data_IF_673447703900
#
_entry.id   IF_673447703900
#
_cell.length_a   1.000
_cell.length_b   1.000
_cell.length_c   1.000
_cell.angle_alpha   90.00
_cell.angle_beta   90.00
_cell.angle_gamma   90.00
#
_symmetry.space_group_name_H-M   'P 1'
#
loop_
_entity.id
_entity.type
_entity.pdbx_description
1 polymer ?
#
# COMPACT_ATOMS: atom_id res chain seq x y z
N UNK A 1 23.61 25.30 3.87
CA UNK A 1 22.12 24.59 3.32
C UNK A 1 21.48 23.05 4.65
N UNK A 2 20.04 23.56 4.45
CA UNK A 2 19.48 21.98 5.08
C UNK A 2 19.65 21.12 3.37
N UNK A 3 19.92 19.66 3.96
CA UNK A 3 20.07 18.60 3.23
C UNK A 3 18.96 17.85 3.38
N UNK A 4 17.32 17.90 2.37
CA UNK A 4 16.16 17.51 2.41
C UNK A 4 15.81 16.52 1.31
N UNK A 5 16.14 14.82 1.97
CA UNK A 5 15.64 13.86 1.19
C UNK A 5 13.96 13.50 0.97
N UNK A 6 13.13 13.59 -0.09
CA UNK A 6 12.53 13.38 -0.64
C UNK A 6 11.73 12.86 -1.28
N UNK A 7 11.13 11.31 -0.23
CA UNK A 7 10.63 10.61 -0.78
C UNK A 7 9.05 10.35 -1.13
N UNK A 8 8.89 10.32 -1.99
CA UNK A 8 8.07 10.05 -3.52
C UNK A 8 6.96 8.76 -2.68
N UNK A 9 5.39 9.04 -2.39
CA UNK A 9 4.88 7.55 -2.52
C UNK A 9 3.35 7.98 -2.68
N UNK A 10 2.30 6.95 -2.77
CA UNK A 10 0.60 7.24 -2.28
C UNK A 10 1.11 6.56 -1.03
N UNK A 11 1.17 5.94 -0.16
CA UNK A 11 1.51 5.69 1.64
C UNK A 11 0.26 4.76 1.56
N UNK A 12 -0.50 3.73 0.83
CA UNK A 12 -1.72 3.26 0.74
C UNK A 12 -1.92 2.04 1.31
N UNK A 13 -1.10 1.71 2.83
CA UNK A 13 -0.40 2.47 3.96
C UNK A 13 0.67 2.86 3.52
N UNK A 14 1.13 3.88 4.42
CA UNK A 14 2.48 4.18 4.93
C UNK A 14 2.67 2.63 5.50
N UNK A 15 3.89 1.77 5.92
CA UNK A 15 4.05 1.35 6.95
C UNK A 15 5.42 1.20 7.54
N UNK A 16 6.04 0.16 8.18
CA UNK A 16 7.58 0.34 9.12
C UNK A 16 8.45 -0.23 7.85
N UNK A 17 8.57 -0.35 6.25
CA UNK A 17 9.21 -0.69 5.15
C UNK A 17 9.79 0.92 4.97
N UNK A 18 8.79 1.97 5.01
CA UNK A 18 9.10 2.78 4.55
C UNK A 18 9.61 3.98 5.42
N UNK A 19 9.26 3.70 6.88
CA UNK A 19 9.85 4.25 8.05
C UNK A 19 11.22 3.80 8.61
N UNK A 20 11.20 2.58 8.53
CA UNK A 20 12.66 2.22 8.15
C UNK A 20 13.79 2.95 7.11
N UNK A 21 13.69 2.96 6.06
CA UNK A 21 14.28 3.38 4.96
C UNK A 21 14.59 5.22 4.99
N UNK A 22 13.35 5.98 5.68
CA UNK A 22 13.28 7.11 6.22
C UNK A 22 14.13 7.53 7.39
N UNK A 23 14.91 6.68 8.08
CA UNK A 23 15.31 6.10 9.22
C UNK A 23 16.80 6.12 8.86
N UNK A 24 17.06 5.63 7.80
CA UNK A 24 18.33 5.03 7.59
C UNK A 24 19.19 5.81 6.74
N UNK A 25 18.26 7.09 6.01
CA UNK A 25 18.77 7.75 5.15
C UNK A 25 19.38 8.71 6.16
N UNK A 26 18.34 8.89 6.75
CA UNK A 26 19.13 10.63 7.89
C UNK A 26 19.82 9.55 9.01
N UNK A 27 19.92 8.55 9.20
CA UNK A 27 21.06 7.93 10.33
C UNK A 27 22.70 8.21 9.63
N UNK A 28 22.68 7.48 8.13
CA UNK A 28 23.92 7.24 7.17
C UNK A 28 24.28 8.70 7.13
N UNK A 29 23.48 10.17 7.47
CA UNK A 29 23.71 11.20 7.33
C UNK A 29 24.10 11.99 5.95
N UNK A 30 23.19 11.02 5.02
CA UNK A 30 22.56 11.32 3.98
C UNK A 30 22.11 12.46 3.31
N UNK A 31 21.09 12.73 4.27
CA UNK A 31 20.20 14.54 4.88
C UNK A 31 20.31 14.36 5.97
N UNK A 32 19.74 15.50 6.02
CA UNK A 32 19.79 16.26 7.99
C UNK A 32 17.95 15.95 7.88
N UNK A 33 17.37 16.15 7.49
CA UNK A 33 15.76 15.66 6.78
C UNK A 33 15.31 14.74 6.02
N UNK A 34 14.25 13.72 6.64
CA UNK A 34 13.34 13.16 5.14
C UNK A 34 12.04 13.43 5.36
N UNK A 35 11.38 13.70 4.49
CA UNK A 35 10.42 14.12 4.37
C UNK A 35 9.76 13.19 3.06
N UNK A 36 8.35 12.55 3.92
CA UNK A 36 6.95 11.71 2.92
C UNK A 36 6.10 12.82 2.02
N UNK A 37 6.55 12.58 0.87
CA UNK A 37 6.30 13.14 -0.37
C UNK A 37 4.59 12.41 -0.46
N UNK A 38 3.03 12.67 0.10
CA UNK A 38 2.85 12.24 0.08
C UNK A 38 1.44 12.39 -1.29
N UNK A 39 1.60 11.09 -2.32
CA UNK A 39 0.97 11.89 -3.47
C UNK A 39 -0.39 11.66 -3.94
N UNK A 40 -1.47 12.50 -3.74
CA UNK A 40 -2.92 12.18 -3.69
C UNK A 40 -3.34 11.60 -4.93
N UNK A 41 -2.77 11.87 -6.10
CA UNK A 41 -2.97 10.93 -7.40
C UNK A 41 -1.41 11.00 -8.29
N UNK A 42 -1.34 9.57 -8.23
CA UNK A 42 0.00 8.88 -8.93
C UNK A 42 -0.40 9.02 -10.19
N UNK A 43 0.27 9.96 -11.51
CA UNK A 43 -0.43 9.38 -12.74
C UNK A 43 -0.54 7.55 -13.03
N UNK A 44 0.50 6.63 -12.16
CA UNK A 44 0.44 5.30 -12.54
C UNK A 44 -0.33 4.51 -11.62
N UNK A 45 -1.70 5.14 -11.22
CA UNK A 45 -2.56 4.60 -10.17
C UNK A 45 -3.91 4.91 -10.56
N UNK A 46 -4.91 4.18 -10.36
CA UNK A 46 -6.28 4.19 -10.61
C UNK A 46 -6.37 4.70 -8.94
N UNK A 47 -7.11 5.79 -9.24
CA UNK A 47 -7.55 7.17 -8.22
C UNK A 47 -8.60 6.00 -7.03
N UNK A 48 -9.59 4.94 -7.47
CA UNK A 48 -9.94 4.23 -6.84
C UNK A 48 -9.41 3.45 -5.96
N UNK A 49 -8.42 2.80 -6.44
CA UNK A 49 -7.51 1.78 -5.97
C UNK A 49 -6.62 2.95 -4.45
N UNK A 50 -6.98 4.30 -4.30
CA UNK A 50 -6.48 4.67 -3.38
C UNK A 50 -7.62 4.99 -2.07
N UNK A 51 -6.90 4.81 -0.88
CA UNK A 51 -7.37 5.49 0.45
C UNK A 51 -7.66 6.82 0.25
N UNK A 52 -8.51 8.03 0.32
CA UNK A 52 -8.78 8.95 0.46
C UNK A 52 -7.24 9.60 0.94
N UNK A 53 -7.03 10.70 0.46
CA UNK A 53 -5.68 11.21 0.11
C UNK A 53 -5.27 11.96 1.46
N UNK A 54 -6.00 12.71 2.45
CA UNK A 54 -6.17 13.02 3.69
C UNK A 54 -6.07 11.85 4.73
N UNK A 55 -6.79 10.41 4.95
CA UNK A 55 -6.48 9.85 5.34
C UNK A 55 -5.02 8.67 5.27
N UNK A 56 -4.72 9.01 3.76
CA UNK A 56 -2.42 8.66 3.57
C UNK A 56 -1.92 9.69 4.46
N UNK A 57 -2.55 10.68 4.18
CA UNK A 57 -1.32 11.90 4.87
C UNK A 57 -1.35 11.44 6.37
N UNK A 58 -2.54 11.57 7.21
CA UNK A 58 -2.90 10.95 8.81
C UNK A 58 -2.21 9.93 8.94
N UNK A 59 -2.16 8.66 8.38
CA UNK A 59 -1.45 7.82 8.66
C UNK A 59 -0.37 7.93 8.61
N UNK A 60 0.43 8.51 7.55
CA UNK A 60 1.73 9.04 6.97
C UNK A 60 2.46 10.02 8.65
N UNK A 61 1.70 10.70 9.05
CA UNK A 61 1.64 11.46 10.40
C UNK A 61 2.20 10.91 11.46
N UNK A 62 1.29 9.19 11.38
CA UNK A 62 1.04 8.87 12.79
C UNK A 62 2.42 8.05 12.72
N UNK A 63 2.61 7.54 11.78
CA UNK A 63 3.82 6.54 11.26
C UNK A 63 5.43 7.63 11.64
N UNK A 64 5.37 8.91 11.06
CA UNK A 64 6.52 9.36 11.55
C UNK A 64 6.42 10.14 12.96
N UNK A 65 5.37 10.38 13.79
CA UNK A 65 5.63 10.50 15.16
C UNK A 65 6.11 9.55 15.69
N UNK A 66 5.96 7.81 15.18
CA UNK A 66 6.13 6.99 15.90
C UNK A 66 7.39 6.13 15.52
N UNK A 67 8.27 7.12 15.01
CA UNK A 67 9.69 6.83 14.06
C UNK A 67 10.90 6.86 14.91
N UNK A 68 12.06 6.40 15.40
CA UNK A 68 13.03 7.00 16.27
C UNK A 68 13.56 8.27 16.35
N UNK A 69 12.99 8.77 15.06
CA UNK A 69 13.46 10.37 14.46
C UNK A 69 12.21 11.84 14.46
N UNK A 70 11.56 11.51 14.91
CA UNK A 70 9.99 12.52 14.66
C UNK A 70 10.58 13.67 14.19
N UNK A 71 11.53 14.19 15.13
CA UNK A 71 11.76 15.67 14.51
C UNK A 71 12.54 16.03 13.13
N UNK A 72 12.99 14.15 12.62
CA UNK A 72 13.73 15.17 11.12
C UNK A 72 12.87 13.94 10.11
N UNK A 73 11.80 13.09 10.46
CA UNK A 73 11.27 12.36 9.42
C UNK A 73 9.53 12.98 9.59
N UNK A 74 9.01 13.90 8.45
CA UNK A 74 7.89 14.56 8.17
C UNK A 74 7.04 14.05 7.02
N UNK A 75 5.77 14.24 7.24
CA UNK A 75 5.02 13.92 6.10
C UNK A 75 4.70 15.37 5.40
N UNK A 76 4.65 15.33 4.12
CA UNK A 76 4.14 16.76 3.22
C UNK A 76 3.03 16.64 2.66
N UNK A 77 2.04 17.21 2.90
CA UNK A 77 0.78 17.50 1.50
C UNK A 77 1.60 18.54 0.22
N UNK A 78 2.61 19.14 -0.07
CA UNK A 78 2.77 19.64 -0.85
C UNK A 78 2.56 19.47 -2.05
N UNK A 79 2.00 18.06 -2.58
CA UNK A 79 1.58 17.92 -3.60
C UNK A 79 -0.18 17.60 -4.08
N UNK A 80 -0.68 18.03 -2.74
CA UNK A 80 -2.56 18.48 -2.60
C UNK A 80 -2.14 19.94 -3.14
N UNK A 81 -1.32 20.63 -3.05
CA UNK A 81 -1.25 22.03 -3.67
C UNK A 81 -1.01 22.20 -5.07
N UNK A 82 -0.82 20.88 -5.63
CA UNK A 82 -0.15 21.25 -6.83
C UNK A 82 -1.34 20.77 -8.07
N UNK A 83 -1.47 20.92 -9.20
CA UNK A 83 -2.51 20.57 -10.06
C UNK A 83 -2.10 18.69 -10.14
N UNK A 84 -3.45 18.38 -10.27
CA UNK A 84 -3.53 16.75 -10.19
C UNK A 84 -3.46 16.34 -11.60
N UNK A 85 -2.93 15.22 -12.48
CA UNK A 85 -2.47 14.25 -11.76
C UNK A 85 -0.70 14.79 -10.93
N UNK A 86 0.02 14.68 -10.00
CA UNK A 86 1.26 14.92 -9.74
C UNK A 86 2.19 14.31 -10.38
N UNK A 87 2.83 14.90 -10.90
CA UNK A 87 4.24 14.37 -11.45
C UNK A 87 5.32 15.44 -10.25
N UNK A 88 6.66 14.15 -10.32
CA UNK A 88 7.32 14.69 -9.36
C UNK A 88 8.33 16.11 -10.04
N UNK A 89 8.42 16.39 -11.23
CA UNK A 89 9.48 17.33 -11.53
C UNK A 89 8.94 18.46 -10.71
N UNK A 90 7.45 18.49 -11.01
CA UNK A 90 6.54 19.74 -10.69
C UNK A 90 6.93 20.11 -9.16
N UNK A 91 6.82 19.15 -8.61
CA UNK A 91 6.98 19.27 -6.82
C UNK A 91 8.17 19.89 -6.36
N UNK A 92 9.12 19.15 -7.24
CA UNK A 92 10.69 19.61 -7.55
C UNK A 92 11.07 20.81 -7.77
N UNK A 93 10.36 21.96 -8.66
CA UNK A 93 10.17 23.11 -9.47
C UNK A 93 9.83 23.80 -7.75
N UNK A 94 8.66 23.37 -7.99
CA UNK A 94 7.84 24.15 -6.62
C UNK A 94 8.52 24.37 -5.50
N UNK A 95 9.21 23.05 -4.89
CA UNK A 95 10.50 23.67 -3.45
C UNK A 95 11.66 24.14 -3.78
N UNK A 96 12.00 24.26 -4.85
CA UNK A 96 13.50 24.28 -5.41
C UNK A 96 12.72 26.44 -5.14
N UNK A 97 12.28 26.53 -6.36
CA UNK A 97 11.52 27.94 -6.20
C UNK A 97 11.20 28.66 -4.73
N UNK A 98 10.32 28.25 -4.02
CA UNK A 98 9.95 28.54 -2.88
C UNK A 98 10.94 28.40 -1.76
N UNK A 99 11.63 27.70 -1.76
CA UNK A 99 12.88 27.05 -0.54
C UNK A 99 14.61 26.74 -0.97
N UNK A 100 14.73 26.88 -2.20
CA UNK A 100 16.07 26.28 -2.43
C UNK A 100 16.96 27.20 -2.40
N UNK A 101 16.64 28.34 -1.60
CA UNK A 101 17.59 29.37 -1.30
C UNK A 101 18.52 28.89 0.10
N UNK A 102 17.64 28.07 1.09
CA UNK A 102 17.79 27.64 2.54
C UNK A 102 17.78 26.03 2.43
N UNK A 103 17.65 25.48 1.63
CA UNK A 103 17.41 23.77 1.53
C UNK A 103 17.96 23.15 0.06
N UNK A 104 18.71 22.13 0.11
CA UNK A 104 19.16 20.84 -0.61
C UNK A 104 18.64 19.91 -0.95
N UNK A 105 17.51 20.03 -2.47
CA UNK A 105 16.57 18.65 -2.22
C UNK A 105 17.68 17.33 -2.90
N UNK A 106 17.25 16.24 -2.38
CA UNK A 106 17.72 15.03 -3.36
C UNK A 106 16.49 13.95 -2.95
N UNK A 107 16.59 12.87 -3.79
CA UNK A 107 15.31 11.96 -4.01
C UNK A 107 15.61 10.42 -3.50
N UNK A 108 14.91 10.34 -2.82
CA UNK A 108 14.89 8.56 -2.77
C UNK A 108 13.73 7.56 -2.96
N UNK A 109 14.36 6.96 -3.62
CA UNK A 109 13.39 5.66 -4.69
C UNK A 109 13.36 4.60 -5.05
N UNK A 110 12.87 3.77 -4.57
CA UNK A 110 12.76 2.05 -5.14
C UNK A 110 13.62 2.19 -6.88
N UNK A 111 14.41 0.78 -6.78
CA UNK A 111 14.75 0.30 -8.10
C UNK A 111 13.47 0.07 -8.86
N UNK A 112 12.15 -0.22 -8.58
CA UNK A 112 11.27 -0.18 -9.21
C UNK A 112 10.33 0.38 -10.08
N UNK A 113 10.95 1.81 -9.25
CA UNK A 113 10.53 3.37 -9.81
C UNK A 113 12.02 3.56 -10.77
N UNK A 114 12.93 3.66 -10.65
CA UNK A 114 14.00 3.60 -11.39
C UNK A 114 14.19 3.25 -12.82
N UNK A 115 13.74 1.79 -12.97
CA UNK A 115 13.88 1.30 -14.32
C UNK A 115 12.21 1.82 -15.14
N UNK A 116 11.61 2.72 -14.62
CA UNK A 116 10.25 3.69 -15.44
C UNK A 116 10.78 5.15 -15.41
N UNK A 117 11.94 5.85 -14.75
CA UNK A 117 11.92 7.18 -14.63
C UNK A 117 11.95 7.38 -16.09
N UNK A 118 12.49 6.99 -17.69
CA UNK A 118 12.42 7.36 -18.44
C UNK A 118 11.15 7.56 -19.15
N UNK A 119 10.05 7.06 -18.40
CA UNK A 119 8.63 7.73 -18.57
C UNK A 119 7.71 8.61 -18.23
N UNK A 120 9.07 9.12 -17.28
CA UNK A 120 8.55 10.13 -16.31
C UNK A 120 8.33 11.89 -16.73
N UNK A 121 7.75 12.53 -16.58
CA UNK A 121 7.34 13.46 -17.09
C UNK A 121 8.69 14.82 -16.96
N UNK A 122 9.69 14.61 -18.00
CA UNK A 122 10.94 15.87 -18.15
C UNK A 122 11.79 15.24 -17.03
N UNK A 123 12.15 13.82 -17.20
CA UNK A 123 13.03 12.80 -16.36
C UNK A 123 14.42 12.92 -15.92
N UNK A 124 14.72 14.01 -17.27
CA UNK A 124 16.16 14.27 -17.40
C UNK A 124 16.50 15.67 -16.37
N UNK A 125 15.35 16.19 -16.31
CA UNK A 125 15.58 17.35 -15.46
C UNK A 125 15.50 16.58 -13.86
N UNK A 126 14.92 15.70 -13.74
CA UNK A 126 14.98 14.79 -12.09
C UNK A 126 15.86 14.49 -11.89
N UNK A 127 16.81 13.51 -13.32
CA UNK A 127 18.26 13.36 -13.26
C UNK A 127 19.04 14.70 -12.46
N UNK A 128 18.75 15.99 -12.76
CA UNK A 128 19.96 17.14 -12.20
C UNK A 128 19.67 16.95 -10.90
N UNK A 129 18.97 16.62 -9.78
CA UNK A 129 18.81 16.22 -8.65
C UNK A 129 19.22 14.72 -7.93
N UNK A 130 20.14 14.89 -6.54
CA UNK A 130 20.68 13.90 -6.42
C UNK A 130 19.72 12.65 -6.27
N UNK A 131 19.89 11.41 -6.93
CA UNK A 131 18.92 10.39 -6.44
C UNK A 131 19.29 9.30 -5.79
N UNK A 132 18.95 8.99 -4.72
CA UNK A 132 19.37 7.60 -3.83
C UNK A 132 18.41 6.63 -4.38
N UNK A 133 18.66 5.13 -4.51
CA UNK A 133 18.07 4.15 -4.79
C UNK A 133 18.49 3.39 -3.38
N UNK A 134 17.19 2.66 -3.46
CA UNK A 134 17.40 1.64 -2.78
C UNK A 134 16.97 0.52 -3.20
N UNK A 135 17.52 -0.87 -3.24
CA UNK A 135 17.12 -2.17 -4.01
C UNK A 135 16.25 -3.25 -3.58
N UNK A 136 15.52 -3.52 -4.63
CA UNK A 136 14.47 -4.52 -4.44
C UNK A 136 14.23 -5.58 -5.11
N UNK A 137 13.83 -6.52 -4.47
CA UNK A 137 14.04 -7.95 -5.28
C UNK A 137 14.63 -8.30 -6.84
N UNK A 138 15.68 -8.60 -7.07
CA UNK A 138 16.17 -8.97 -8.83
C UNK A 138 16.04 -7.41 -9.47
N UNK A 139 16.10 -6.41 -9.16
CA UNK A 139 15.86 -5.21 -10.01
C UNK A 139 17.75 -4.89 -10.42
N UNK A 140 17.71 -4.48 -11.94
CA UNK A 140 19.60 -4.16 -12.30
C UNK A 140 19.04 -2.38 -12.23
N UNK A 141 20.16 -1.97 -11.49
CA UNK A 141 20.22 -0.30 -11.41
C UNK A 141 20.89 0.01 -12.39
N UNK A 142 21.19 -0.63 -13.54
CA UNK A 142 22.39 -0.63 -14.75
C UNK A 142 22.08 1.01 -15.95
N UNK A 143 20.86 0.82 -15.97
CA UNK A 143 20.81 2.28 -17.20
C UNK A 143 21.01 3.70 -16.62
N UNK A 144 20.88 4.05 -15.51
CA UNK A 144 21.52 4.76 -14.65
C UNK A 144 22.66 5.30 -13.78
N UNK A 145 23.68 4.33 -14.06
CA UNK A 145 24.75 4.00 -13.54
C UNK A 145 25.37 5.00 -13.28
N UNK A 146 26.13 5.73 -12.24
CA UNK A 146 27.04 6.90 -12.82
C UNK A 146 25.65 8.19 -12.48
N UNK A 147 24.48 8.12 -12.13
CA UNK A 147 24.04 9.21 -12.05
C UNK A 147 23.10 9.37 -10.93
N UNK A 148 23.42 8.37 -10.20
CA UNK A 148 22.31 7.70 -9.00
C UNK A 148 23.48 7.13 -7.78
N UNK A 149 22.92 7.00 -6.57
CA UNK A 149 23.67 6.59 -5.40
C UNK A 149 22.65 5.25 -5.57
N UNK A 150 23.31 4.47 -5.13
CA UNK A 150 22.69 2.92 -4.73
C UNK A 150 22.65 2.95 -3.21
N UNK A 151 21.95 2.67 -2.57
CA UNK A 151 21.53 2.09 -1.30
C UNK A 151 22.14 0.79 -0.93
N UNK A 152 23.17 0.16 -1.37
CA UNK A 152 23.06 -1.44 -0.86
C UNK A 152 22.66 -2.28 0.37
N UNK A 153 22.99 -1.21 1.60
CA UNK A 153 22.50 -1.52 2.67
C UNK A 153 21.21 -0.97 3.47
N UNK A 154 20.64 -0.69 2.59
CA UNK A 154 18.85 -0.10 3.29
C UNK A 154 18.29 -1.31 3.59
N UNK A 155 17.68 -1.12 4.59
CA UNK A 155 17.09 -1.75 5.11
C UNK A 155 15.51 -2.07 4.42
N UNK A 156 15.39 -3.69 3.69
CA UNK A 156 14.70 -3.68 3.13
C UNK A 156 13.20 -4.94 4.00
N UNK A 157 12.42 -4.29 3.58
CA UNK A 157 11.33 -5.25 3.94
C UNK A 157 10.53 -6.31 3.29
N UNK A 158 10.13 -7.33 3.10
CA UNK A 158 9.72 -8.49 2.22
C UNK A 158 8.29 -8.13 2.44
N UNK A 159 7.36 -6.84 2.59
CA UNK A 159 6.12 -6.51 2.19
C UNK A 159 5.90 -5.40 1.45
N UNK A 160 4.86 -5.25 1.11
CA UNK A 160 4.39 -4.01 0.63
C UNK A 160 3.10 -3.58 0.87
N UNK A 161 2.90 -2.12 0.39
CA UNK A 161 1.32 -1.60 0.77
C UNK A 161 0.75 -2.39 0.40
N UNK A 162 0.30 -3.00 -0.83
CA UNK A 162 -0.46 -4.14 -1.66
C UNK A 162 -0.70 -5.26 -1.11
N UNK A 163 0.84 -6.14 -0.23
CA UNK A 163 -0.02 -7.11 0.82
C UNK A 163 -0.47 -6.54 2.11
N UNK A 164 -0.18 -5.39 2.62
CA UNK A 164 -0.62 -4.60 3.85
C UNK A 164 -2.02 -5.12 3.76
N UNK A 165 -2.89 -4.10 2.76
CA UNK A 165 -3.86 -3.82 2.29
C UNK A 165 -4.81 -5.11 2.05
N UNK A 166 -4.24 -6.26 1.64
CA UNK A 166 -4.68 -7.72 0.85
C UNK A 166 -5.06 -8.54 2.38
N UNK A 167 -4.06 -8.41 3.41
CA UNK A 167 -4.38 -8.80 4.76
C UNK A 167 -4.72 -8.40 5.75
N UNK A 168 -5.44 -7.03 5.47
CA UNK A 168 -6.55 -6.78 6.37
C UNK A 168 -7.56 -7.26 5.97
N UNK A 169 -7.48 -6.63 4.72
CA UNK A 169 -9.00 -7.58 3.56
C UNK A 169 -9.22 -9.00 4.37
N UNK A 170 -8.15 -9.50 4.68
CA UNK A 170 -8.63 -11.11 5.14
C UNK A 170 -8.87 -11.06 6.51
N UNK A 171 -8.79 -10.10 7.18
CA UNK A 171 -8.74 -9.97 8.42
C UNK A 171 -7.30 -10.60 9.27
N UNK A 172 -6.14 -10.91 8.73
CA UNK A 172 -4.82 -11.04 8.97
C UNK A 172 -4.40 -10.25 9.69
N UNK A 173 -2.95 -10.65 10.89
CA UNK A 173 -2.49 -9.57 11.70
C UNK A 173 -1.40 -9.11 10.59
N UNK A 174 -1.59 -7.67 10.77
CA UNK A 174 -0.66 -6.85 10.23
C UNK A 174 0.22 -5.81 11.77
N UNK A 175 0.76 -6.35 12.53
CA UNK A 175 1.26 -5.49 13.86
C UNK A 175 2.73 -5.73 13.51
N UNK A 176 3.14 -6.94 12.89
CA UNK A 176 4.69 -6.58 12.30
C UNK A 176 4.86 -5.56 11.22
N UNK A 177 4.22 -5.60 10.68
CA UNK A 177 4.06 -4.33 9.14
C UNK A 177 3.77 -3.30 9.79
N UNK A 178 2.60 -2.89 10.42
CA UNK A 178 2.35 -1.50 10.70
C UNK A 178 2.87 -1.08 11.86
N UNK A 179 2.85 0.13 12.69
CA UNK A 179 3.10 0.96 13.56
C UNK A 179 1.55 0.59 14.28
N UNK A 180 1.66 0.75 15.11
CA UNK A 180 0.29 1.02 15.99
C UNK A 180 -0.77 1.56 16.00
N UNK A 181 -0.36 2.91 15.84
CA UNK A 181 -1.17 4.66 15.62
C UNK A 181 -1.69 4.26 14.57
N UNK A 182 -0.72 3.86 13.50
CA UNK A 182 -1.37 3.43 12.14
C UNK A 182 -2.23 2.18 11.65
N UNK A 183 -2.30 1.00 12.25
CA UNK A 183 -3.16 -0.37 12.43
C UNK A 183 -4.52 0.26 12.98
N UNK A 184 -4.38 1.08 14.23
CA UNK A 184 -5.79 1.64 14.88
C UNK A 184 -6.19 2.57 14.08
N UNK A 185 -5.87 3.41 13.54
CA UNK A 185 -6.35 4.31 12.61
C UNK A 185 -7.14 3.89 10.98
N UNK A 186 -6.54 2.66 10.79
CA UNK A 186 -6.96 1.98 9.74
C UNK A 186 -8.35 0.89 10.33
N UNK A 187 -8.09 0.42 11.40
CA UNK A 187 -9.14 -0.55 12.18
C UNK A 187 -10.33 0.96 12.17
N UNK A 188 -10.10 1.58 13.24
CA UNK A 188 -11.37 3.10 13.37
C UNK A 188 -11.78 3.66 11.79
N UNK A 189 -11.36 3.32 11.02
CA UNK A 189 -11.75 3.99 9.29
C UNK A 189 -12.28 3.06 8.79
N UNK A 190 -12.30 1.93 9.30
CA UNK A 190 -12.59 0.30 8.24
C UNK A 190 -12.30 0.65 7.39
N UNK A 191 -11.03 1.20 6.65
CA UNK A 191 -9.89 1.34 5.56
C UNK A 191 -10.07 -0.54 5.09
N UNK A 192 -9.77 -0.87 4.03
CA UNK A 192 -9.47 -2.53 3.63
C UNK A 192 -9.82 -3.71 4.18
N UNK A 193 -11.43 -3.20 5.43
CA UNK A 193 -11.98 -4.45 6.47
C UNK A 193 -12.59 -5.07 5.54
N UNK A 194 -12.88 -6.43 6.01
CA UNK A 194 -13.50 -7.30 5.88
C UNK A 194 -14.92 -6.91 5.15
N UNK A 195 -15.85 -6.12 6.16
CA UNK A 195 -16.71 -5.57 5.82
C UNK A 195 -16.42 -4.78 4.39
N UNK A 196 -15.86 -3.78 4.53
CA UNK A 196 -15.39 -3.11 3.12
C UNK A 196 -15.50 -3.51 2.31
N UNK A 197 -14.77 -4.78 2.07
CA UNK A 197 -14.55 -5.97 0.62
C UNK A 197 -15.63 -6.34 0.77
N UNK A 198 -16.53 -7.23 1.53
CA UNK A 198 -17.43 -7.75 1.34
C UNK A 198 -18.79 -6.88 0.73
N UNK A 199 -19.14 -5.57 1.18
CA UNK A 199 -19.57 -4.60 0.73
C UNK A 199 -19.32 -3.77 -0.88
N UNK A 200 -17.97 -4.07 -0.87
CA UNK A 200 -17.52 -3.62 -2.58
C UNK A 200 -18.19 -5.18 -3.36
N UNK A 201 -17.78 -6.24 -3.76
CA UNK A 201 -18.12 -7.44 -3.82
C UNK A 201 -19.43 -7.71 -4.05
N UNK A 202 -20.43 -7.32 -3.13
CA UNK A 202 -21.81 -7.47 -3.93
C UNK A 202 -22.30 -6.24 -4.47
N UNK A 203 -21.60 -5.30 -4.36
CA UNK A 203 -22.15 -4.42 -5.14
C UNK A 203 -21.50 -5.11 -7.09
N UNK A 204 -19.99 -5.60 -6.95
CA UNK A 204 -19.90 -6.26 -8.08
C UNK A 204 -20.92 -7.33 -9.09
N UNK A 205 -21.34 -7.97 -7.60
CA UNK A 205 -22.08 -9.09 -8.20
C UNK A 205 -23.50 -8.65 -8.46
N UNK A 206 -23.51 -7.57 -7.93
CA UNK A 206 -25.01 -6.76 -8.30
C UNK A 206 -25.13 -6.41 -10.10
N UNK A 207 -23.43 -6.04 -10.19
CA UNK A 207 -23.35 -5.14 -11.91
C UNK A 207 -23.33 -6.45 -12.64
N UNK A 208 -22.34 -7.60 -12.37
CA UNK A 208 -22.05 -8.82 -13.05
C UNK A 208 -22.43 -10.18 -11.92
N UNK A 209 -23.65 -10.57 -12.50
CA UNK A 209 -24.54 -11.60 -11.58
C UNK A 209 -24.45 -13.01 -12.37
N UNK A 210 -23.33 -13.28 -13.32
CA UNK A 210 -22.85 -14.34 -13.88
C UNK A 210 -20.80 -14.53 -13.69
N UNK A 211 -20.67 -13.77 -12.91
CA UNK A 211 -19.08 -13.50 -12.43
C UNK A 211 -18.87 -14.31 -11.77
N UNK A 212 -18.69 -15.83 -11.71
CA UNK A 212 -18.38 -16.53 -10.86
C UNK A 212 -16.70 -16.77 -9.69
N UNK A 213 -15.61 -15.40 -10.46
CA UNK A 213 -14.81 -15.41 -10.04
C UNK A 213 -15.34 -14.42 -8.33
N UNK A 214 -16.56 -13.68 -8.71
CA UNK A 214 -16.77 -12.02 -7.45
C UNK A 214 -17.38 -13.30 -6.52
N UNK A 215 -18.27 -14.14 -6.62
CA UNK A 215 -18.85 -15.20 -5.62
C UNK A 215 -17.70 -16.08 -4.93
N UNK A 216 -17.01 -16.67 -5.91
CA UNK A 216 -15.99 -17.36 -5.26
C UNK A 216 -15.39 -16.62 -4.09
N UNK A 217 -14.34 -15.09 -4.70
CA UNK A 217 -13.74 -14.60 -3.85
C UNK A 217 -14.59 -14.08 -2.15
N UNK A 218 -15.82 -13.54 -2.28
CA UNK A 218 -16.72 -13.22 -1.16
C UNK A 218 -17.11 -14.90 -0.56
N UNK A 219 -17.63 -15.95 -0.81
CA UNK A 219 -17.70 -17.08 -0.55
C UNK A 219 -16.48 -17.49 0.68
N UNK A 220 -14.95 -17.22 -0.04
CA UNK A 220 -13.63 -16.98 0.81
C UNK A 220 -13.63 -16.57 2.14
N UNK A 221 -14.09 -14.93 1.89
CA UNK A 221 -14.10 -13.86 3.03
C UNK A 221 -15.25 -14.51 3.93
N UNK A 222 -16.18 -15.21 3.81
CA UNK A 222 -17.25 -15.35 4.49
C UNK A 222 -16.64 -17.11 5.25
N UNK A 223 -16.02 -17.73 4.43
CA UNK A 223 -15.24 -18.71 5.33
C UNK A 223 -14.49 -18.66 6.07
N UNK A 224 -13.65 -17.61 6.03
CA UNK A 224 -12.40 -16.98 6.96
C UNK A 224 -13.20 -16.40 7.76
N UNK A 225 -14.10 -15.47 8.26
CA UNK A 225 -14.84 -14.96 8.72
C UNK A 225 -15.73 -16.06 9.95
N UNK A 226 -15.72 -16.69 9.80
CA UNK A 226 -17.08 -18.08 10.02
C UNK A 226 -18.29 -17.73 9.70
N UNK A 227 -18.59 -17.49 9.20
CA UNK A 227 -19.90 -16.67 8.35
C UNK A 227 -20.33 -17.66 7.69
N UNK A 228 -20.39 -19.03 7.68
CA UNK A 228 -20.23 -20.53 6.75
C UNK A 228 -21.92 -20.61 6.08
N UNK A 229 -23.11 -20.15 6.64
CA UNK A 229 -23.99 -19.78 5.92
C UNK A 229 -24.05 -19.18 4.39
N UNK A 230 -23.52 -17.82 4.73
CA UNK A 230 -23.37 -17.12 3.93
C UNK A 230 -22.26 -17.68 2.63
N UNK A 231 -21.51 -18.07 2.97
CA UNK A 231 -19.99 -18.56 2.64
C UNK A 231 -20.99 -19.93 1.47
N UNK A 232 -21.25 -20.80 2.20
CA UNK A 232 -21.76 -22.13 1.34
C UNK A 232 -23.15 -21.81 0.23
N UNK A 233 -23.82 -20.26 0.35
CA UNK A 233 -24.76 -19.67 -0.46
C UNK A 233 -23.89 -19.36 -1.34
N UNK A 234 -23.37 -18.29 -1.18
CA UNK A 234 -22.17 -18.06 -2.51
C UNK A 234 -21.54 -19.24 -3.65
N UNK A 235 -20.93 -20.54 -2.95
CA UNK A 235 -19.99 -21.06 -3.57
C UNK A 235 -21.60 -21.51 -3.91
N UNK A 236 -22.41 -22.55 -3.46
CA UNK A 236 -24.04 -22.78 -4.49
C UNK A 236 -23.92 -22.12 -5.70
N UNK A 237 -24.16 -20.97 -5.01
CA UNK A 237 -24.26 -20.04 -6.65
C UNK A 237 -23.30 -20.12 -7.50
N UNK A 238 -22.08 -19.91 -7.19
CA UNK A 238 -20.88 -20.93 -8.44
C UNK A 238 -20.97 -21.80 -9.22
N UNK A 239 -21.39 -23.00 -7.98
CA UNK A 239 -21.66 -24.61 -9.06
C UNK A 239 -22.92 -24.49 -9.80
N UNK A 240 -23.98 -23.28 -9.33
CA UNK A 240 -25.13 -23.34 -10.61
C UNK A 240 -24.52 -22.56 -11.47
N UNK A 241 -23.60 -22.02 -11.53
CA UNK A 241 -23.22 -21.29 -12.75
C UNK A 241 -22.02 -22.03 -13.61
N UNK A 242 -21.33 -22.41 -13.28
CA UNK A 242 -20.46 -23.35 -13.21
C UNK A 242 -20.15 -24.95 -12.61
N UNK A 243 -21.07 -25.67 -12.67
CA UNK A 243 -20.98 -27.20 -11.92
C UNK A 243 -19.48 -27.60 -11.65
N UNK A 244 -19.01 -27.01 -13.03
CA UNK A 244 -17.00 -28.06 -13.17
C UNK A 244 -16.36 -26.98 -12.07
N UNK A 245 -16.65 -26.09 -11.15
CA UNK A 245 -15.59 -25.35 -10.76
C UNK A 245 -15.15 -26.00 -9.61
N UNK A 246 -14.07 -26.60 -9.00
CA UNK A 246 -13.23 -27.38 -8.67
C UNK A 246 -13.34 -26.90 -7.02
N UNK A 247 -12.70 -25.70 -7.06
CA UNK A 247 -12.33 -24.77 -5.76
C UNK A 247 -13.70 -24.36 -5.27
N UNK A 248 -15.00 -23.92 -5.91
CA UNK A 248 -16.01 -24.00 -5.29
C UNK A 248 -16.85 -25.34 -4.63
N UNK A 249 -16.77 -26.38 -5.25
CA UNK A 249 -16.99 -27.85 -4.36
C UNK A 249 -16.35 -28.03 -3.27
N UNK A 250 -15.13 -27.59 -3.68
CA UNK A 250 -13.80 -27.99 -2.08
C UNK A 250 -14.32 -27.50 -0.77
N UNK A 251 -14.74 -25.84 -1.25
CA UNK A 251 -15.09 -24.78 -0.15
C UNK A 251 -16.45 -25.49 0.01
N UNK A 252 -17.24 -25.36 -0.40
CA UNK A 252 -18.79 -26.08 -0.44
C UNK A 252 -18.63 -27.11 0.93
N UNK A 253 -18.06 -28.34 0.69
CA UNK A 253 -18.22 -29.62 1.38
C UNK A 253 -17.33 -29.29 2.72
N UNK A 254 -16.35 -28.24 2.71
CA UNK A 254 -15.88 -28.24 3.80
C UNK A 254 -16.09 -27.04 4.95
N UNK A 255 -16.99 -26.18 4.02
CA UNK A 255 -18.26 -25.69 4.84
C UNK A 255 -19.28 -26.70 5.29
N UNK A 256 -19.76 -27.35 4.74
CA UNK A 256 -20.93 -28.27 4.65
C UNK A 256 -20.43 -29.35 6.13
N UNK A 257 -19.38 -29.71 6.55
CA UNK A 257 -18.61 -30.44 7.59
C UNK A 257 -18.50 -30.00 8.55
N UNK A 258 -18.42 -28.09 8.87
CA UNK A 258 -18.07 -27.77 9.68
C UNK A 258 -19.69 -27.29 10.28
N UNK A 259 -20.75 -27.10 9.33
CA UNK A 259 -22.39 -26.72 9.65
C UNK A 259 -22.44 -28.31 10.62
N UNK A 260 -22.38 -29.47 9.98
CA UNK A 260 -22.71 -30.54 10.52
C UNK A 260 -22.07 -31.01 11.89
N UNK A 261 -20.93 -30.39 12.20
CA UNK A 261 -20.24 -30.84 12.94
C UNK A 261 -20.56 -30.14 14.73
N UNK A 262 -21.02 -28.59 14.06
CA UNK A 262 -21.33 -27.96 14.55
C UNK A 262 -23.00 -27.99 15.34
N UNK A 263 -23.99 -28.75 14.12
CA UNK A 263 -25.12 -29.16 15.01
C UNK A 263 -24.91 -30.60 15.60
N UNK A 264 -24.19 -31.32 15.72
CA UNK A 264 -23.70 -32.47 15.92
C UNK A 264 -23.75 -32.22 17.60
N UNK A 265 -23.13 -31.34 17.66
CA UNK A 265 -23.18 -30.90 19.23
C UNK A 265 -23.85 -29.86 19.60
N UNK A 266 -25.02 -29.73 18.87
CA UNK A 266 -25.80 -28.87 19.87
C UNK A 266 -27.11 -29.99 20.03
N UNK A 267 -27.16 -31.29 19.68
CA UNK A 267 -28.13 -32.44 19.60
C UNK A 267 -27.82 -33.40 20.66
N UNK A 268 -26.34 -33.52 21.07
CA UNK A 268 -25.61 -34.13 22.17
C UNK A 268 -25.15 -33.63 23.20
N UNK A 269 -25.71 -33.04 24.65
CA UNK A 269 -25.45 -32.81 25.54
C UNK A 269 -24.05 -33.03 26.59
#
# INVERSE_FOLDING_TARGET
>A
MKRVMLYFGSFNPVHKGHIALAEYVVEQGLCDEAVLIVSPQSPYKRAAELAPEMDRFEMAERACAASRLPERIKPSVVEFLLPKPSYTIDTLRYLTENHGAEMEFSILMGADQLERLDGWKEYEKILEYPIYVYPRHGEQVGRFAGRITVLEDAPLQDFSSTEVRGRIERGEDVSQMLDAGVAEYIRRKGLWSPAARKAALTAQIAAEPENTELYTERGKLHYRLNEWGAALNDFNRVLQLDDSHAEARQYAQMVQEKLEFRYKDIYNP
#
